data_IF_282057843892
#
_entry.id   IF_282057843892
#
_cell.length_a   1.000
_cell.length_b   1.000
_cell.length_c   1.000
_cell.angle_alpha   90.00
_cell.angle_beta   90.00
_cell.angle_gamma   90.00
#
_symmetry.space_group_name_H-M   'P 1'
#
loop_
_entity.id
_entity.type
_entity.pdbx_description
1 polymer ?
#
# COMPACT_ATOMS: atom_id res chain seq x y z
N UNK A 1 -7.74 -23.29 -3.58
CA UNK A 1 -7.45 -23.58 -4.64
C UNK A 1 -8.69 -22.16 -5.75
N UNK A 2 -8.48 -21.92 -6.24
CA UNK A 2 -9.10 -20.73 -7.42
C UNK A 2 -9.05 -21.68 -8.94
N UNK A 3 -9.78 -21.36 -9.59
CA UNK A 3 -9.70 -21.53 -11.00
C UNK A 3 -10.32 -20.38 -11.50
N UNK A 4 -9.95 -20.01 -12.57
CA UNK A 4 -10.53 -18.39 -13.41
C UNK A 4 -9.98 -19.15 -14.63
N UNK A 5 -10.97 -19.78 -15.38
CA UNK A 5 -11.04 -20.00 -17.00
C UNK A 5 -10.72 -19.17 -17.75
N UNK A 6 -9.92 -18.90 -18.57
CA UNK A 6 -10.11 -17.61 -19.71
C UNK A 6 -11.36 -17.81 -20.52
N UNK A 7 -11.92 -16.52 -20.88
CA UNK A 7 -13.06 -16.70 -21.90
C UNK A 7 -12.53 -16.77 -23.02
N UNK A 8 -13.02 -17.79 -23.78
CA UNK A 8 -13.34 -17.99 -24.87
C UNK A 8 -13.90 -17.25 -26.36
N UNK A 9 -13.70 -17.41 -27.49
CA UNK A 9 -15.08 -16.36 -28.22
C UNK A 9 -16.05 -17.01 -28.30
N UNK A 10 -16.21 -18.73 -27.99
CA UNK A 10 -17.94 -19.23 -28.01
C UNK A 10 -18.84 -18.50 -26.57
N UNK A 11 -17.82 -18.54 -25.72
CA UNK A 11 -18.41 -17.85 -24.52
C UNK A 11 -19.19 -16.67 -24.52
N UNK A 12 -18.71 -15.88 -25.26
CA UNK A 12 -18.93 -14.08 -25.87
C UNK A 12 -20.11 -13.72 -25.56
N UNK A 13 -20.86 -14.52 -26.39
CA UNK A 13 -22.60 -14.29 -26.75
C UNK A 13 -23.47 -14.69 -26.26
N UNK A 14 -23.00 -15.10 -24.96
CA UNK A 14 -23.99 -15.67 -23.97
C UNK A 14 -23.66 -14.95 -22.30
N UNK A 15 -22.62 -14.05 -22.37
CA UNK A 15 -22.08 -13.74 -21.42
C UNK A 15 -22.96 -12.23 -20.69
N UNK A 16 -23.35 -12.13 -20.03
CA UNK A 16 -24.03 -10.63 -19.57
C UNK A 16 -23.01 -9.77 -18.25
N UNK A 17 -21.90 -10.35 -18.16
CA UNK A 17 -21.07 -9.69 -17.52
C UNK A 17 -20.08 -9.13 -18.39
N UNK A 18 -19.27 -9.49 -19.32
CA UNK A 18 -18.22 -8.83 -20.04
C UNK A 18 -18.01 -9.43 -21.56
N UNK A 19 -18.29 -8.86 -22.44
CA UNK A 19 -18.23 -9.33 -24.10
C UNK A 19 -16.90 -9.41 -24.67
N UNK A 20 -15.88 -9.56 -23.75
CA UNK A 20 -14.42 -9.68 -24.29
C UNK A 20 -13.98 -11.10 -24.13
N UNK A 21 -13.56 -11.40 -25.15
CA UNK A 21 -12.26 -12.82 -25.13
C UNK A 21 -11.15 -12.41 -24.13
N UNK A 22 -10.56 -13.47 -23.50
CA UNK A 22 -9.22 -13.08 -22.96
C UNK A 22 -8.19 -13.95 -23.82
N UNK A 23 -7.60 -13.54 -23.98
CA UNK A 23 -6.61 -14.13 -25.53
C UNK A 23 -5.10 -14.56 -24.80
N UNK A 24 -4.23 -14.72 -25.51
CA UNK A 24 -2.81 -15.37 -24.41
C UNK A 24 -2.21 -14.07 -24.96
N UNK A 25 -2.62 -13.21 -25.74
CA UNK A 25 -1.50 -11.94 -25.73
C UNK A 25 -2.11 -10.87 -24.17
N UNK A 26 -3.09 -11.03 -23.99
CA UNK A 26 -4.00 -10.07 -22.85
C UNK A 26 -2.96 -11.14 -21.43
N UNK A 27 -3.35 -12.42 -21.57
CA UNK A 27 -2.67 -13.31 -20.26
C UNK A 27 -1.21 -12.76 -20.02
N UNK A 28 -0.38 -13.09 -21.20
CA UNK A 28 0.98 -12.44 -21.36
C UNK A 28 1.33 -11.41 -20.84
N UNK A 29 0.53 -10.38 -20.99
CA UNK A 29 0.54 -8.63 -20.83
C UNK A 29 0.12 -8.72 -19.27
N UNK A 30 -0.65 -9.27 -19.06
CA UNK A 30 -1.00 -9.38 -17.44
C UNK A 30 -0.10 -10.20 -16.73
N UNK A 31 1.04 -11.28 -16.54
CA UNK A 31 1.83 -11.75 -16.23
C UNK A 31 2.81 -10.77 -16.59
N UNK A 32 3.13 -10.57 -17.45
CA UNK A 32 4.66 -9.70 -17.33
C UNK A 32 4.17 -8.26 -16.12
N UNK A 33 3.53 -7.82 -16.81
CA UNK A 33 2.58 -6.47 -15.75
C UNK A 33 2.86 -6.83 -14.15
N UNK A 34 2.43 -8.10 -13.47
CA UNK A 34 2.41 -9.16 -12.49
C UNK A 34 3.80 -9.14 -11.81
N UNK A 35 4.25 -9.67 -12.60
CA UNK A 35 5.86 -10.50 -12.72
C UNK A 35 6.84 -8.75 -12.49
N UNK A 36 6.69 -7.63 -13.39
CA UNK A 36 7.07 -6.18 -12.56
C UNK A 36 6.66 -5.87 -11.27
N UNK A 37 5.41 -6.10 -10.65
CA UNK A 37 5.13 -5.81 -9.43
C UNK A 37 5.13 -6.97 -8.24
N UNK A 38 5.44 -7.57 -8.75
CA UNK A 38 5.67 -8.64 -7.84
C UNK A 38 6.44 -8.54 -6.30
N UNK A 39 7.60 -8.19 -6.61
CA UNK A 39 8.58 -8.20 -5.49
C UNK A 39 7.88 -7.14 -4.42
N UNK A 40 7.60 -5.65 -4.92
CA UNK A 40 6.88 -4.68 -4.13
C UNK A 40 5.69 -5.24 -3.55
N UNK A 41 5.06 -6.11 -4.07
CA UNK A 41 3.83 -6.80 -3.19
C UNK A 41 3.65 -7.59 -2.16
N UNK A 42 5.05 -7.74 -1.77
CA UNK A 42 5.60 -8.69 -0.53
C UNK A 42 5.99 -7.27 0.43
N UNK A 43 5.72 -6.15 -0.05
CA UNK A 43 6.59 -4.85 1.02
C UNK A 43 5.64 -4.90 2.37
N UNK A 44 4.49 -4.71 2.44
CA UNK A 44 3.52 -4.31 3.66
C UNK A 44 2.57 -5.17 3.89
N UNK A 45 2.90 -6.67 3.36
CA UNK A 45 1.95 -7.37 3.71
C UNK A 45 2.39 -8.12 4.72
N UNK A 46 1.31 -8.26 5.78
CA UNK A 46 1.89 -9.03 6.91
C UNK A 46 2.31 -10.58 7.13
N UNK A 47 1.76 -11.96 6.40
CA UNK A 47 2.01 -12.99 6.17
C UNK A 47 2.17 -13.67 4.90
N UNK A 48 2.80 -13.08 3.81
CA UNK A 48 2.98 -13.63 2.51
C UNK A 48 4.05 -12.89 2.55
N UNK A 49 5.23 -14.32 1.90
CA UNK A 49 6.74 -14.41 2.37
C UNK A 49 6.96 -14.59 0.82
N UNK A 50 6.45 -15.31 -0.13
CA UNK A 50 6.28 -15.96 -1.05
C UNK A 50 5.64 -16.27 -2.34
N UNK A 51 5.69 -15.20 -3.63
CA UNK A 51 4.82 -15.32 -4.59
C UNK A 51 5.65 -16.37 -5.85
N UNK A 52 5.08 -16.85 -6.27
CA UNK A 52 5.35 -17.91 -7.57
C UNK A 52 4.40 -17.70 -8.45
N UNK A 53 5.29 -17.50 -9.74
CA UNK A 53 4.24 -17.97 -11.35
C UNK A 53 4.47 -18.71 -11.78
N UNK A 54 4.25 -19.93 -12.61
CA UNK A 54 4.76 -20.96 -13.38
C UNK A 54 3.84 -21.13 -14.10
N UNK A 55 4.01 -21.54 -15.40
CA UNK A 55 3.53 -22.09 -16.50
C UNK A 55 3.21 -23.93 -15.74
N UNK A 56 2.51 -24.83 -16.11
CA UNK A 56 2.37 -26.10 -16.23
C UNK A 56 1.86 -26.48 -17.66
N UNK A 57 3.13 -27.43 -17.88
CA UNK A 57 3.39 -27.98 -19.26
C UNK A 57 2.26 -29.03 -19.55
N UNK A 58 1.85 -28.73 -20.68
CA UNK A 58 0.74 -29.81 -21.93
C UNK A 58 1.76 -31.19 -21.69
N UNK A 59 2.31 -31.88 -22.16
CA UNK A 59 3.10 -33.23 -21.71
C UNK A 59 2.93 -33.53 -21.05
N UNK A 60 4.23 -32.84 -19.77
CA UNK A 60 4.46 -33.93 -18.52
C UNK A 60 3.53 -33.33 -17.05
N UNK A 61 2.87 -32.35 -17.38
CA UNK A 61 1.66 -31.42 -16.51
C UNK A 61 2.45 -31.43 -15.17
N UNK A 62 3.74 -30.75 -15.29
CA UNK A 62 4.71 -30.43 -14.28
C UNK A 62 4.86 -28.81 -14.35
N UNK A 63 4.64 -28.13 -13.44
CA UNK A 63 5.34 -26.43 -13.55
C UNK A 63 6.72 -26.17 -14.29
N UNK A 64 6.95 -25.39 -15.21
CA UNK A 64 7.88 -25.05 -15.63
C UNK A 64 8.09 -22.92 -15.57
N UNK A 65 9.20 -22.76 -16.40
CA UNK A 65 9.21 -21.36 -16.47
C UNK A 65 8.55 -20.59 -14.83
N UNK A 66 9.72 -20.79 -13.79
CA UNK A 66 9.05 -20.37 -12.57
C UNK A 66 9.63 -19.27 -12.30
N UNK A 67 8.90 -17.90 -11.92
CA UNK A 67 9.55 -16.60 -11.35
C UNK A 67 8.68 -16.29 -10.29
N UNK A 68 10.00 -16.13 -9.35
CA UNK A 68 9.51 -16.44 -7.68
C UNK A 68 10.21 -14.89 -7.24
N UNK A 69 9.34 -14.23 -6.26
CA UNK A 69 9.85 -13.10 -5.40
C UNK A 69 9.91 -13.81 -4.15
N UNK A 70 10.20 -13.97 -2.55
CA UNK A 70 10.58 -13.55 -1.34
C UNK A 70 11.10 -12.75 -0.75
N UNK A 71 10.50 -12.66 0.78
CA UNK A 71 10.56 -11.35 1.50
C UNK A 71 11.22 -12.29 2.98
N UNK A 72 12.22 -11.31 3.18
CA UNK A 72 12.95 -12.05 4.72
C UNK A 72 13.16 -11.04 5.68
N UNK A 73 12.89 -11.24 7.20
CA UNK A 73 13.12 -10.36 7.73
C UNK A 73 14.01 -11.34 9.18
N UNK A 74 14.44 -10.58 10.20
CA UNK A 74 15.51 -11.15 10.95
C UNK A 74 14.53 -11.54 12.13
N UNK A 75 14.71 -13.07 12.22
CA UNK A 75 13.86 -13.14 13.71
C UNK A 75 13.58 -12.02 14.96
N UNK A 76 14.28 -11.35 15.13
CA UNK A 76 13.65 -10.01 15.79
C UNK A 76 12.56 -9.15 15.30
N UNK A 77 12.80 -9.07 14.29
CA UNK A 77 11.98 -8.09 12.99
C UNK A 77 10.64 -8.33 13.01
N UNK A 78 10.62 -10.26 12.70
CA UNK A 78 9.55 -10.72 12.67
C UNK A 78 8.77 -10.98 13.81
N UNK A 79 9.02 -11.20 14.75
CA UNK A 79 8.50 -11.06 15.86
C UNK A 79 7.91 -9.85 16.18
N UNK A 80 8.76 -8.72 16.27
CA UNK A 80 8.07 -6.82 16.46
C UNK A 80 7.36 -7.50 15.29
N UNK A 81 7.08 -7.47 14.11
CA UNK A 81 5.79 -7.59 13.08
C UNK A 81 4.87 -8.09 13.61
N UNK A 82 5.08 -9.31 13.91
CA UNK A 82 3.99 -9.81 14.63
C UNK A 82 3.02 -9.98 15.73
N UNK A 83 4.13 -9.44 16.92
CA UNK A 83 3.46 -8.45 18.02
C UNK A 83 2.19 -6.90 17.24
N UNK A 84 2.85 -6.74 16.55
CA UNK A 84 2.44 -5.05 15.67
C UNK A 84 0.96 -5.94 14.58
N UNK A 85 1.27 -6.83 14.13
CA UNK A 85 -0.06 -7.41 13.51
C UNK A 85 -1.19 -7.76 14.57
N UNK A 86 -0.81 -8.36 15.27
CA UNK A 86 -1.71 -8.90 16.49
C UNK A 86 -2.28 -8.00 17.34
N UNK A 87 -1.64 -6.84 17.87
CA UNK A 87 -1.99 -4.89 18.02
C UNK A 87 -3.33 -4.72 16.83
N UNK A 88 -2.96 -4.73 15.51
CA UNK A 88 -3.85 -4.42 14.47
C UNK A 88 -5.00 -5.49 14.57
N UNK A 89 -5.15 -6.53 14.97
CA UNK A 89 -6.34 -7.19 14.75
C UNK A 89 -6.76 -7.31 15.62
N UNK A 90 -6.44 -7.21 17.27
CA UNK A 90 -7.06 -7.28 18.23
C UNK A 90 -7.59 -5.78 18.36
N UNK A 91 -7.30 -4.50 17.22
CA UNK A 91 -7.93 -2.93 17.18
C UNK A 91 -8.94 -3.48 16.47
N UNK A 92 -9.14 -4.45 15.65
CA UNK A 92 -9.78 -4.19 14.01
C UNK A 92 -11.30 -4.85 15.05
N UNK A 93 -11.04 -6.04 16.44
CA UNK A 93 -12.26 -6.55 16.92
C UNK A 93 -12.96 -5.59 18.09
N UNK A 94 -11.82 -4.56 18.70
CA UNK A 94 -12.36 -3.80 19.75
C UNK A 94 -13.51 -2.82 19.10
N UNK A 95 -12.80 -2.22 17.93
CA UNK A 95 -13.78 -0.84 16.83
C UNK A 95 -14.93 -1.90 16.25
N UNK A 96 -15.22 -3.03 15.73
CA UNK A 96 -15.86 -3.91 15.34
C UNK A 96 -17.09 -4.17 16.23
N UNK A 97 -16.52 -4.34 17.36
CA UNK A 97 -17.37 -4.39 18.43
C UNK A 97 -17.88 -3.04 19.16
N UNK A 98 -18.05 -2.07 18.73
CA UNK A 98 -18.30 -0.39 19.54
C UNK A 98 -17.42 -0.66 21.00
N UNK A 99 -16.32 -1.14 21.52
CA UNK A 99 -15.95 -1.52 22.53
C UNK A 99 -15.18 -0.31 22.97
N UNK A 100 -14.84 0.78 22.19
CA UNK A 100 -14.19 1.55 22.46
C UNK A 100 -14.00 2.44 20.91
N UNK A 101 -13.57 3.69 21.14
CA UNK A 101 -13.93 4.65 19.74
C UNK A 101 -13.10 4.87 19.17
N UNK A 102 -12.45 5.23 17.96
CA UNK A 102 -11.40 5.98 17.46
C UNK A 102 -10.47 6.31 18.05
N UNK A 103 -10.69 7.33 18.79
CA UNK A 103 -9.83 8.49 19.36
C UNK A 103 -9.12 7.35 20.37
N UNK A 104 -9.82 6.75 21.14
CA UNK A 104 -8.95 5.89 22.24
C UNK A 104 -8.30 4.68 22.02
N UNK A 105 -8.00 4.52 20.56
CA UNK A 105 -6.98 3.69 20.23
C UNK A 105 -5.93 3.89 20.32
N UNK A 106 -4.67 3.11 21.24
CA UNK A 106 -4.10 3.21 21.47
C UNK A 106 -2.84 3.21 20.55
N UNK A 107 -2.10 4.03 20.14
CA UNK A 107 -0.70 4.67 19.21
C UNK A 107 -0.20 2.99 19.36
N UNK A 108 0.34 1.97 18.69
CA UNK A 108 1.46 1.57 18.27
C UNK A 108 2.29 2.00 17.07
N UNK A 109 3.41 1.20 16.97
CA UNK A 109 4.32 2.16 16.30
C UNK A 109 5.40 0.36 15.99
N UNK A 110 6.14 0.14 15.20
CA UNK A 110 7.00 -0.57 14.59
C UNK A 110 7.59 -0.36 13.47
N UNK A 111 9.04 -0.70 13.21
CA UNK A 111 10.05 -0.40 12.81
C UNK A 111 10.96 -1.94 12.43
N UNK A 112 11.12 -2.02 11.25
CA UNK A 112 11.99 -3.26 11.15
C UNK A 112 12.67 -3.16 9.49
N UNK A 113 13.31 -4.03 9.14
CA UNK A 113 14.05 -4.08 7.81
C UNK A 113 13.37 -5.75 6.96
N UNK A 114 12.92 -5.57 5.73
CA UNK A 114 12.36 -6.53 5.27
C UNK A 114 13.59 -6.30 3.74
N UNK A 115 14.18 -7.69 3.52
CA UNK A 115 14.83 -7.81 2.43
C UNK A 115 14.17 -8.60 1.05
N UNK A 116 13.88 -7.95 0.11
CA UNK A 116 13.06 -8.37 -0.86
C UNK A 116 13.79 -8.99 -2.16
N UNK A 117 13.52 -9.88 -2.62
CA UNK A 117 14.52 -10.88 -3.87
C UNK A 117 13.62 -11.78 -4.78
N UNK A 118 14.16 -12.15 -5.62
CA UNK A 118 13.20 -12.06 -7.09
C UNK A 118 14.31 -13.62 -7.66
N UNK A 119 14.33 -14.72 -7.46
CA UNK A 119 15.00 -15.83 -8.33
C UNK A 119 16.07 -15.35 -9.49
N UNK A 120 16.31 -13.95 -10.25
CA UNK A 120 17.13 -13.63 -10.80
C UNK A 120 18.40 -12.54 -10.64
N UNK A 121 17.98 -12.65 -9.42
CA UNK A 121 19.13 -11.77 -8.75
C UNK A 121 18.84 -10.28 -8.20
N UNK A 122 17.50 -9.75 -8.62
CA UNK A 122 16.91 -8.50 -8.06
C UNK A 122 17.24 -8.43 -6.53
N UNK A 123 18.12 -7.36 -5.56
CA UNK A 123 17.83 -7.50 -4.51
C UNK A 123 17.15 -6.16 -3.58
N UNK A 124 16.45 -6.11 -2.84
CA UNK A 124 16.23 -4.50 -2.61
C UNK A 124 15.49 -4.84 -0.56
N UNK A 125 16.73 -3.79 -0.41
CA UNK A 125 16.31 -4.05 1.36
C UNK A 125 15.35 -2.73 1.72
N UNK A 126 14.59 -2.65 2.91
CA UNK A 126 13.51 -1.69 2.92
C UNK A 126 13.50 -1.53 4.31
N UNK A 127 13.94 -0.51 5.05
CA UNK A 127 13.57 -0.23 6.04
C UNK A 127 11.93 0.49 6.41
N UNK A 128 11.00 -0.21 6.89
CA UNK A 128 9.78 -0.28 7.17
C UNK A 128 9.43 0.36 8.25
N UNK A 129 8.91 1.44 8.30
CA UNK A 129 8.45 1.96 9.54
C UNK A 129 6.56 2.33 9.56
N UNK A 130 5.87 1.00 10.39
CA UNK A 130 3.86 1.38 10.34
C UNK A 130 3.80 1.38 11.83
N UNK A 131 2.59 2.15 11.67
CA UNK A 131 2.12 2.62 13.08
C UNK A 131 0.31 2.06 13.21
N UNK A 132 -0.20 1.85 13.94
CA UNK A 132 -1.48 1.64 13.85
C UNK A 132 -2.11 2.88 15.54
N UNK A 133 -3.43 3.49 15.32
CA UNK A 133 -3.53 4.09 16.35
C UNK A 133 -3.14 5.82 15.87
N UNK A 134 -3.62 6.91 16.85
CA UNK A 134 -3.23 8.20 16.77
C UNK A 134 -2.58 8.57 17.68
N UNK A 135 -1.77 10.38 17.64
CA UNK A 135 -1.62 10.32 18.89
C UNK A 135 -2.54 10.76 19.78
N UNK A 136 -2.70 11.35 20.91
CA UNK A 136 -3.59 11.16 21.99
C UNK A 136 -4.47 12.59 21.76
N UNK A 137 -4.10 13.66 20.93
CA UNK A 137 -4.37 15.14 20.67
C UNK A 137 -5.07 14.94 19.47
N UNK A 138 -5.09 13.92 18.60
CA UNK A 138 -5.55 13.58 17.10
C UNK A 138 -7.12 14.19 17.19
N UNK A 139 -7.39 14.96 16.50
CA UNK A 139 -8.46 15.63 16.02
C UNK A 139 -9.15 14.25 14.69
N UNK A 140 -9.82 13.79 15.52
CA UNK A 140 -11.04 12.47 14.41
C UNK A 140 -12.14 13.57 13.85
N UNK A 141 -12.36 13.60 12.83
CA UNK A 141 -13.89 14.32 11.99
C UNK A 141 -15.01 13.78 12.32
N UNK A 142 -16.12 14.40 12.57
CA UNK A 142 -17.20 13.82 12.93
C UNK A 142 -17.82 13.05 12.54
N UNK A 143 -17.51 13.06 10.44
CA UNK A 143 -18.11 12.16 10.34
C UNK A 143 -17.61 11.03 9.87
N UNK A 144 -16.25 10.88 10.38
CA UNK A 144 -15.54 9.51 10.48
C UNK A 144 -15.78 8.91 11.88
N UNK A 145 -15.80 9.36 12.58
CA UNK A 145 -16.14 8.86 13.77
C UNK A 145 -17.72 8.39 14.46
N UNK A 146 -18.39 9.17 12.92
CA UNK A 146 -20.39 8.68 12.88
C UNK A 146 -20.11 6.68 12.09
N UNK A 147 -19.28 7.41 10.71
CA UNK A 147 -18.99 6.16 9.60
C UNK A 147 -18.37 4.86 10.59
N UNK A 148 -17.33 5.10 11.67
CA UNK A 148 -16.98 3.97 12.16
C UNK A 148 -18.19 3.42 13.26
N UNK A 149 -19.05 4.10 13.99
CA UNK A 149 -19.80 3.80 14.81
C UNK A 149 -20.99 3.06 14.24
N UNK A 150 -21.25 3.58 13.34
CA UNK A 150 -22.64 2.80 12.02
C UNK A 150 -21.78 1.85 11.34
N UNK A 151 -20.41 1.13 11.02
CA UNK A 151 -19.70 0.25 10.39
C UNK A 151 -19.82 0.75 8.97
N UNK A 152 -19.65 1.72 8.65
CA UNK A 152 -19.85 2.18 7.20
C UNK A 152 -18.35 2.29 6.70
N UNK A 153 -17.61 2.81 7.50
CA UNK A 153 -15.80 3.25 7.47
C UNK A 153 -15.51 1.51 6.56
N UNK A 154 -14.87 0.46 8.04
CA UNK A 154 -14.84 -0.95 7.65
C UNK A 154 -12.89 -0.88 7.41
N UNK A 155 -12.28 0.73 7.96
CA UNK A 155 -11.14 1.09 7.63
C UNK A 155 -10.57 0.84 9.51
N UNK A 156 -8.77 0.59 9.31
CA UNK A 156 -8.03 0.84 10.77
C UNK A 156 -7.24 2.17 10.21
N UNK A 157 -6.59 2.62 11.73
CA UNK A 157 -5.70 3.75 11.80
C UNK A 157 -4.66 3.41 11.32
N UNK A 158 -3.98 2.67 10.33
CA UNK A 158 -2.98 2.06 10.26
C UNK A 158 -2.43 2.48 8.86
N UNK A 159 -0.78 2.28 9.25
CA UNK A 159 -0.13 3.02 7.89
C UNK A 159 1.56 3.16 7.92
N UNK A 160 2.06 3.47 7.11
CA UNK A 160 3.68 3.45 6.88
C UNK A 160 4.34 3.80 6.08
N UNK A 161 5.08 3.92 6.12
CA UNK A 161 6.59 4.31 5.02
C UNK A 161 7.47 3.50 4.89
N UNK A 162 8.38 2.96 3.76
CA UNK A 162 9.30 2.36 3.71
C UNK A 162 10.49 2.94 2.60
N UNK A 163 11.40 3.01 3.05
CA UNK A 163 12.49 3.31 1.97
C UNK A 163 14.05 2.45 1.80
N UNK A 164 14.33 2.53 0.63
CA UNK A 164 15.54 1.51 0.18
C UNK A 164 17.12 1.95 0.96
N UNK A 165 17.27 1.29 2.01
CA UNK A 165 18.52 0.95 2.73
C UNK A 165 19.92 1.03 1.53
N UNK A 166 20.33 0.58 0.92
CA UNK A 166 21.45 0.24 0.06
C UNK A 166 21.53 1.12 -1.15
N UNK A 167 20.90 2.00 -1.47
CA UNK A 167 20.65 2.97 -2.49
C UNK A 167 19.57 4.02 -2.69
N UNK A 168 19.59 5.24 -2.85
CA UNK A 168 18.73 6.01 -3.05
C UNK A 168 18.27 6.10 -4.12
N UNK A 169 17.36 4.94 -4.80
CA UNK A 169 17.23 4.43 -6.13
C UNK A 169 16.19 5.77 -6.32
N UNK A 170 16.36 6.51 -7.98
CA UNK A 170 15.70 7.83 -8.32
C UNK A 170 14.68 7.45 -9.20
N UNK A 171 14.16 5.70 -8.79
CA UNK A 171 12.54 5.46 -9.01
C UNK A 171 11.76 6.09 -8.28
N UNK A 172 10.36 6.89 -8.79
CA UNK A 172 9.83 6.92 -8.02
C UNK A 172 8.93 6.16 -7.02
N UNK A 173 8.73 6.37 -5.76
CA UNK A 173 7.88 6.04 -5.36
C UNK A 173 6.56 5.49 -4.87
N UNK A 174 5.85 4.59 -5.07
CA UNK A 174 4.57 4.57 -5.15
C UNK A 174 3.84 4.75 -3.67
N UNK A 175 2.38 4.55 -3.26
CA UNK A 175 1.84 4.51 -2.60
C UNK A 175 1.01 2.96 -3.03
N UNK A 176 0.93 2.61 -1.52
CA UNK A 176 -0.13 1.29 -0.95
C UNK A 176 -0.93 0.97 -0.66
N UNK A 177 -1.67 0.29 -0.91
CA UNK A 177 -2.85 -0.05 0.22
C UNK A 177 -2.70 -1.17 0.73
N UNK A 178 -1.70 -2.23 1.32
CA UNK A 178 -0.69 -3.20 1.45
C UNK A 178 -0.70 -3.67 0.30
N UNK A 179 -0.73 -3.52 -0.85
CA UNK A 179 -0.41 -4.03 -1.99
C UNK A 179 -0.07 -2.34 -3.08
N UNK A 180 0.91 -2.28 -4.55
CA UNK A 180 1.04 -1.35 -4.92
C UNK A 180 -0.19 -0.69 -5.70
N UNK A 181 -0.35 0.55 -5.57
CA UNK A 181 -1.36 1.22 -6.37
C UNK A 181 -0.91 1.46 -7.84
N UNK A 182 -1.27 1.75 -8.60
CA UNK A 182 -1.09 1.99 -9.96
C UNK A 182 -0.73 3.80 -9.53
N UNK A 183 0.19 4.23 -9.07
CA UNK A 183 0.33 6.06 -9.31
C UNK A 183 1.42 5.85 -8.32
N UNK A 184 2.35 7.16 -8.54
CA UNK A 184 3.37 7.04 -8.06
C UNK A 184 3.17 8.21 -6.69
N UNK A 185 3.90 8.90 -5.14
CA UNK A 185 3.42 9.47 -4.35
C UNK A 185 4.23 11.02 -5.00
N UNK A 186 5.32 11.03 -5.58
CA UNK A 186 6.55 11.65 -5.74
C UNK A 186 7.54 12.39 -4.68
N UNK A 187 6.86 11.33 -3.39
CA UNK A 187 8.06 11.49 -2.20
C UNK A 187 9.10 10.27 -2.39
N UNK A 188 10.12 10.28 -1.74
CA UNK A 188 11.29 9.85 -1.78
C UNK A 188 11.17 8.32 -0.81
N UNK A 189 10.05 8.30 -0.52
CA UNK A 189 9.55 7.10 0.04
C UNK A 189 8.10 6.28 0.19
N UNK A 190 7.89 5.12 0.02
CA UNK A 190 7.08 4.14 -0.42
C UNK A 190 6.01 4.33 0.54
N UNK A 191 4.66 4.71 0.74
CA UNK A 191 3.82 5.05 1.54
C UNK A 191 2.56 4.51 1.28
N UNK A 192 2.48 3.70 2.75
CA UNK A 192 1.30 2.48 3.04
C UNK A 192 -0.06 3.30 3.79
N UNK A 193 -1.24 2.89 3.63
CA UNK A 193 -2.41 2.88 4.81
C UNK A 193 -3.37 2.03 4.42
N UNK A 194 -4.30 1.89 5.32
CA UNK A 194 -5.30 1.55 4.77
C UNK A 194 -6.49 2.64 4.83
N UNK A 195 -6.05 2.78 2.96
CA UNK A 195 -6.68 3.82 2.68
C UNK A 195 -8.06 3.67 1.82
N UNK A 196 -9.06 4.59 2.00
CA UNK A 196 -10.33 4.22 1.31
C UNK A 196 -9.82 4.57 -0.10
N UNK A 197 -10.30 3.64 -0.92
CA UNK A 197 -10.20 3.57 -2.51
C UNK A 197 -11.61 3.84 -3.03
N UNK A 198 -11.49 4.20 -4.50
CA UNK A 198 -12.76 4.44 -5.85
C UNK A 198 -13.12 3.20 -5.67
N UNK A 199 -14.79 3.37 -6.27
CA UNK A 199 -15.60 2.20 -5.82
C UNK A 199 -15.23 1.51 -7.03
N UNK A 200 -15.07 1.54 -8.32
CA UNK A 200 -14.86 0.68 -9.27
C UNK A 200 -13.54 0.35 -9.62
N UNK A 201 -12.70 0.84 -9.64
CA UNK A 201 -11.29 0.14 -9.54
C UNK A 201 -10.44 -0.16 -8.66
N UNK A 202 -10.37 0.44 -7.81
CA UNK A 202 -9.97 0.54 -6.45
C UNK A 202 -8.33 0.52 -6.93
N UNK A 203 -8.02 1.61 -7.71
CA UNK A 203 -6.60 1.83 -8.49
C UNK A 203 -6.52 3.33 -7.70
N UNK A 204 -7.37 4.20 -7.71
CA UNK A 204 -6.46 5.37 -6.79
C UNK A 204 -7.38 5.44 -5.64
N UNK A 205 -7.06 6.54 -4.33
CA UNK A 205 -7.26 7.07 -3.50
C UNK A 205 -8.83 7.59 -3.59
N UNK A 206 -9.71 7.43 -3.23
CA UNK A 206 -11.24 8.12 -2.59
C UNK A 206 -10.51 9.54 -2.54
N UNK A 207 -10.88 10.57 -3.52
CA UNK A 207 -10.70 12.24 -3.10
C UNK A 207 -12.14 12.77 -3.74
N UNK A 208 -12.54 13.70 -2.75
CA UNK A 208 -13.89 14.12 -2.62
C UNK A 208 -13.15 14.93 -1.30
N UNK A 209 -13.88 16.38 -1.59
CA UNK A 209 -13.68 17.32 -0.81
C UNK A 209 -15.71 17.66 -0.14
N UNK A 210 -16.27 16.62 -0.67
CA UNK A 210 -17.50 17.29 -0.14
C UNK A 210 -17.71 17.02 0.72
N UNK A 211 -17.69 18.32 1.91
CA UNK A 211 -18.21 18.08 3.08
C UNK A 211 -19.22 17.03 3.71
N UNK A 212 -19.16 16.26 4.67
CA UNK A 212 -19.25 15.14 5.36
C UNK A 212 -19.45 13.95 4.76
N UNK A 213 -18.01 13.69 3.24
CA UNK A 213 -17.43 12.45 3.23
C UNK A 213 -16.32 12.21 4.10
N UNK A 214 -16.77 11.14 4.61
CA UNK A 214 -16.36 10.35 5.60
C UNK A 214 -14.58 9.38 5.14
N UNK A 215 -14.80 9.25 4.06
CA UNK A 215 -13.85 8.61 3.34
C UNK A 215 -12.48 9.24 2.53
N UNK A 216 -13.10 10.70 2.37
CA UNK A 216 -11.99 12.10 2.26
C UNK A 216 -11.30 12.31 3.60
N UNK A 217 -12.47 12.41 4.39
CA UNK A 217 -12.14 12.82 5.75
C UNK A 217 -10.83 11.72 5.97
N UNK A 218 -11.23 10.47 5.91
CA UNK A 218 -10.45 9.59 6.43
C UNK A 218 -9.46 9.15 5.70
N UNK A 219 -8.63 9.58 4.46
CA UNK A 219 -7.61 9.42 4.00
C UNK A 219 -6.74 10.27 4.37
N UNK A 220 -7.37 11.80 4.21
CA UNK A 220 -6.83 13.43 4.85
C UNK A 220 -6.09 13.12 6.38
N UNK A 221 -6.94 12.91 7.25
CA UNK A 221 -6.40 12.32 8.40
C UNK A 221 -5.77 10.91 9.11
N UNK A 222 -5.49 9.81 7.91
CA UNK A 222 -4.81 8.95 8.17
C UNK A 222 -3.08 9.04 7.76
N UNK A 223 -2.81 10.20 6.61
CA UNK A 223 -1.77 10.74 5.76
C UNK A 223 -1.12 11.40 7.45
N UNK A 224 -2.26 12.95 7.55
CA UNK A 224 -1.86 13.69 8.81
C UNK A 224 -1.52 13.01 10.21
N UNK A 225 -2.16 11.99 10.66
CA UNK A 225 -2.10 11.70 12.16
C UNK A 225 -1.45 10.21 12.24
N UNK A 226 -1.24 9.55 10.67
CA UNK A 226 -0.56 8.15 11.15
C UNK A 226 0.95 8.13 9.94
N UNK A 227 0.72 8.23 9.13
CA UNK A 227 1.74 8.49 8.31
C UNK A 227 3.09 9.61 7.70
N UNK A 228 2.58 11.09 8.04
CA UNK A 228 3.12 11.73 8.71
C UNK A 228 4.27 11.43 9.64
N UNK A 229 3.63 11.04 10.64
CA UNK A 229 4.55 10.67 12.11
C UNK A 229 5.30 9.34 12.08
N UNK A 230 4.80 8.18 10.97
CA UNK A 230 5.85 7.12 10.38
C UNK A 230 6.87 7.80 9.51
N UNK A 231 6.77 8.95 8.88
CA UNK A 231 7.65 9.45 7.84
C UNK A 231 8.81 10.39 8.90
N UNK A 232 8.11 11.14 9.42
CA UNK A 232 9.27 11.60 11.07
C UNK A 232 10.09 10.58 11.68
N UNK A 233 9.43 9.37 12.06
CA UNK A 233 10.63 8.46 12.74
C UNK A 233 11.21 7.86 11.96
N UNK A 234 11.07 7.34 10.58
CA UNK A 234 11.96 6.94 9.59
C UNK A 234 13.23 8.14 8.94
N UNK A 235 13.15 9.09 9.27
CA UNK A 235 13.91 10.33 9.29
C UNK A 235 14.87 10.53 10.07
N UNK A 236 14.52 9.93 11.45
CA UNK A 236 15.51 9.76 12.40
C UNK A 236 16.07 8.20 12.79
N UNK A 237 15.23 7.16 11.98
CA UNK A 237 15.73 6.07 12.24
C UNK A 237 17.21 5.63 11.45
N UNK A 238 16.96 6.76 10.03
CA UNK A 238 17.61 6.73 8.86
C UNK A 238 19.09 8.12 9.16
N UNK A 239 20.21 7.47 9.02
CA UNK A 239 21.10 8.16 9.71
C UNK A 239 21.31 9.32 8.31
N UNK A 240 21.60 10.06 8.72
CA UNK A 240 21.28 11.57 7.82
C UNK A 240 22.11 11.90 6.76
N UNK A 241 22.97 10.72 5.88
CA UNK A 241 23.30 10.77 4.80
C UNK A 241 22.22 9.94 3.56
N UNK A 242 21.94 10.67 2.94
CA UNK A 242 21.48 10.75 1.22
C UNK A 242 20.02 10.95 1.10
N UNK A 243 19.07 11.64 1.89
CA UNK A 243 17.51 12.01 2.06
C UNK A 243 17.74 13.38 1.19
N UNK A 244 18.35 13.50 -0.11
CA UNK A 244 18.29 14.11 -0.45
C UNK A 244 17.03 14.47 -1.61
N UNK A 245 16.27 15.80 -0.78
CA UNK A 245 15.38 16.67 -1.09
C UNK A 245 15.26 16.92 -2.42
N UNK A 246 14.93 16.46 -3.49
CA UNK A 246 15.00 17.16 -4.78
C UNK A 246 14.19 18.42 -4.73
N UNK A 247 14.77 19.55 -5.07
CA UNK A 247 14.70 20.78 -4.84
C UNK A 247 13.85 21.27 -5.97
N UNK A 248 12.96 20.55 -6.77
CA UNK A 248 12.82 20.89 -8.08
C UNK A 248 11.12 21.38 -8.44
N UNK A 249 10.12 21.02 -7.06
CA UNK A 249 8.75 21.36 -7.19
C UNK A 249 8.56 22.67 -6.49
N UNK A 250 9.23 23.08 -5.48
CA UNK A 250 8.84 24.51 -4.74
C UNK A 250 8.90 25.79 -5.51
N UNK A 251 9.88 25.75 -6.63
CA UNK A 251 9.93 26.85 -7.85
C UNK A 251 8.99 27.18 -8.66
N UNK A 252 8.36 25.76 -8.78
CA UNK A 252 6.54 26.39 -9.84
C UNK A 252 5.53 26.26 -8.89
N UNK A 253 5.79 26.58 -7.96
CA UNK A 253 4.14 27.27 -7.30
C UNK A 253 4.55 28.73 -6.89
N UNK A 254 5.95 29.02 -6.95
CA UNK A 254 6.32 30.80 -6.60
C UNK A 254 6.04 31.14 -8.18
N UNK A 255 6.63 30.84 -8.90
CA UNK A 255 6.47 31.64 -9.86
C UNK A 255 5.07 31.82 -10.77
N UNK A 256 3.80 30.93 -9.96
CA UNK A 256 2.41 31.14 -10.83
C UNK A 256 1.83 32.04 -9.55
N UNK A 257 2.62 32.37 -8.21
CA UNK A 257 1.97 33.21 -7.80
C UNK A 257 2.86 34.77 -8.07
N UNK A 258 3.76 34.60 -8.39
CA UNK A 258 4.43 36.20 -8.75
C UNK A 258 3.99 36.81 -10.15
N UNK A 259 3.46 35.86 -10.72
CA UNK A 259 2.98 36.22 -12.19
C UNK A 259 1.37 36.64 -12.34
N UNK A 260 0.30 36.52 -11.36
CA UNK A 260 -0.62 37.13 -11.01
C UNK A 260 -1.11 38.48 -10.40
N UNK A 261 0.02 39.14 -9.94
CA UNK A 261 0.24 40.53 -9.63
C UNK A 261 0.77 41.08 -10.40
N UNK A 262 1.36 41.37 -11.77
CA UNK A 262 1.65 42.09 -12.61
C UNK A 262 0.87 42.28 -13.77
N UNK A 263 -0.77 42.18 -13.76
CA UNK A 263 -1.86 42.29 -14.81
C UNK A 263 -2.74 43.57 -14.04
#
# INVERSE_FOLDING_TARGET
>A
MFRFPLRDVHMDSNSKTSNKPFDIDQLNKLVQTFKAEMLHSLLFVNNVREISLCEISEVSGQPFDEYKVTATLSPEDEKSLEEFAGYVKETSRILRKGSVSLEDVEKREVSYVVSLEDNQGKKERFLVVQRCGFERDAEVPFCVNSAVKKQELGLLPRGGVATLLDSPSAADKKAFCFLPLPFTTGLPVHVNGHFALDHEARRNLWRSESEGDHRGAWNTMLLKSVVAPCYVTLLRVKPSQQIIFRHEHVSRVRSSLETEDER
#
